data_IF_127357869085
#
_entry.id   IF_127357869085
#
_cell.length_a   1.000
_cell.length_b   1.000
_cell.length_c   1.000
_cell.angle_alpha   90.00
_cell.angle_beta   90.00
_cell.angle_gamma   90.00
#
_symmetry.space_group_name_H-M   'P 1'
#
loop_
_entity.id
_entity.type
_entity.pdbx_description
1 polymer ?
#
# COMPACT_ATOMS: atom_id res chain seq x y z
N UNK A 1 -12.23 22.37 1.85
CA UNK A 1 -11.67 21.02 0.96
C UNK A 1 -12.56 20.73 -0.11
N UNK A 2 -12.19 20.19 -1.28
CA UNK A 2 -12.67 19.77 -2.53
C UNK A 2 -12.65 18.39 -3.21
N UNK A 3 -13.60 17.71 -3.34
CA UNK A 3 -13.64 16.60 -4.02
C UNK A 3 -13.08 16.53 -5.04
N UNK A 4 -11.95 15.63 -5.61
CA UNK A 4 -11.18 15.93 -6.83
C UNK A 4 -11.45 14.71 -7.67
N UNK A 5 -12.36 13.40 -6.98
CA UNK A 5 -12.53 12.12 -7.48
C UNK A 5 -13.24 12.50 -9.13
N UNK A 6 -12.69 12.46 -10.13
CA UNK A 6 -13.54 12.26 -11.46
C UNK A 6 -13.81 10.22 -12.12
N UNK A 7 -15.53 10.20 -11.95
CA UNK A 7 -15.46 9.24 -12.68
C UNK A 7 -14.94 8.97 -13.94
N UNK A 8 -14.89 9.48 -15.04
CA UNK A 8 -14.84 8.96 -16.13
C UNK A 8 -13.17 8.64 -15.81
N UNK A 9 -12.01 9.07 -15.33
CA UNK A 9 -11.02 9.19 -15.21
C UNK A 9 -11.01 7.70 -14.77
N UNK A 10 -11.92 7.85 -13.08
CA UNK A 10 -11.43 6.41 -12.08
C UNK A 10 -11.80 5.13 -12.52
N UNK A 11 -12.72 5.46 -13.77
CA UNK A 11 -13.68 4.16 -14.75
C UNK A 11 -11.82 3.44 -15.67
N UNK A 12 -11.47 4.77 -16.20
CA UNK A 12 -9.93 3.90 -16.95
C UNK A 12 -9.10 3.12 -15.91
N UNK A 13 -9.47 2.99 -14.67
CA UNK A 13 -8.57 1.73 -14.11
C UNK A 13 -9.05 0.65 -13.39
N UNK A 14 -10.36 0.80 -13.43
CA UNK A 14 -11.34 -0.15 -12.27
C UNK A 14 -10.90 -1.67 -13.02
N UNK A 15 -9.81 -1.96 -13.83
CA UNK A 15 -9.76 -3.00 -14.27
C UNK A 15 -8.65 -3.57 -13.05
N UNK A 16 -8.14 -2.93 -12.52
CA UNK A 16 -6.92 -2.72 -11.68
C UNK A 16 -6.98 -2.15 -10.35
N UNK A 17 -7.39 -2.96 -9.28
CA UNK A 17 -7.10 -2.34 -7.86
C UNK A 17 -6.14 -1.34 -7.57
N UNK A 18 -4.78 -2.14 -8.14
CA UNK A 18 -3.54 -1.62 -7.50
C UNK A 18 -3.74 0.27 -8.80
N UNK A 19 -3.74 -0.17 -9.62
CA UNK A 19 -3.69 1.30 -10.71
C UNK A 19 -4.87 2.30 -10.03
N UNK A 20 -6.10 2.02 -9.98
CA UNK A 20 -7.08 2.64 -9.30
C UNK A 20 -6.77 3.72 -7.83
N UNK A 21 -5.83 1.99 -7.01
CA UNK A 21 -4.97 3.27 -5.73
C UNK A 21 -4.25 4.22 -6.08
N UNK A 22 -3.46 3.81 -7.00
CA UNK A 22 -2.34 5.01 -7.42
C UNK A 22 -3.25 6.34 -7.99
N UNK A 23 -4.67 6.28 -8.91
CA UNK A 23 -4.75 7.31 -9.34
C UNK A 23 -5.92 7.76 -7.74
N UNK A 24 -6.03 7.34 -6.53
CA UNK A 24 -6.77 7.73 -5.81
C UNK A 24 -5.48 8.64 -4.67
N UNK A 25 -4.76 7.85 -4.28
CA UNK A 25 -3.91 8.35 -3.74
C UNK A 25 -3.02 9.66 -4.69
N UNK A 26 -2.75 9.89 -5.57
CA UNK A 26 -2.70 11.45 -6.73
C UNK A 26 -3.73 12.14 -5.82
N UNK A 27 -4.57 11.95 -5.78
CA UNK A 27 -5.48 12.65 -5.32
C UNK A 27 -5.60 13.57 -4.21
N UNK A 28 -5.25 12.18 -2.99
CA UNK A 28 -5.24 12.79 -1.98
C UNK A 28 -3.58 13.88 -1.94
N UNK A 29 -2.42 13.09 -2.62
CA UNK A 29 -1.25 13.45 -2.37
C UNK A 29 -1.55 15.12 -2.92
N UNK A 30 -2.15 15.80 -3.77
CA UNK A 30 -2.43 16.81 -4.47
C UNK A 30 -3.19 17.69 -3.82
N UNK A 31 -3.67 17.41 -2.40
CA UNK A 31 -4.25 18.13 -1.31
C UNK A 31 -3.18 18.80 -0.34
N UNK A 32 -2.43 20.17 -0.56
CA UNK A 32 -1.79 20.54 0.59
C UNK A 32 -1.95 20.44 1.93
N UNK A 33 -3.27 20.55 2.46
CA UNK A 33 -4.44 20.13 3.45
C UNK A 33 -4.92 19.14 3.81
N UNK A 34 -3.95 17.72 3.57
CA UNK A 34 -4.30 16.82 3.51
C UNK A 34 -3.31 15.77 3.55
N UNK A 35 -2.21 15.86 2.78
CA UNK A 35 -0.55 15.41 2.89
C UNK A 35 0.08 16.43 2.98
N UNK A 36 0.62 16.75 4.78
CA UNK A 36 2.27 17.45 4.71
C UNK A 36 3.40 17.02 4.10
N UNK A 37 4.04 17.49 2.82
CA UNK A 37 5.59 17.01 2.78
C UNK A 37 5.94 15.31 2.95
N UNK A 38 5.83 14.87 1.83
CA UNK A 38 6.13 12.74 1.92
C UNK A 38 5.44 12.17 2.95
N UNK A 39 4.61 12.86 3.36
CA UNK A 39 3.75 11.94 4.76
C UNK A 39 2.54 10.97 3.84
N UNK A 40 1.89 10.77 4.55
CA UNK A 40 0.72 10.07 4.04
C UNK A 40 0.88 8.76 3.54
N UNK A 41 0.01 7.38 3.63
CA UNK A 41 -0.14 6.52 3.34
C UNK A 41 -1.28 6.09 2.87
N UNK A 42 -0.95 5.08 1.86
CA UNK A 42 -2.48 4.50 1.29
C UNK A 42 -2.43 3.23 1.08
N UNK A 43 -3.35 1.68 0.85
CA UNK A 43 -2.71 1.02 0.34
C UNK A 43 -4.15 0.73 0.24
N UNK A 44 -4.16 -0.67 -0.63
CA UNK A 44 -5.92 -2.00 -1.62
C UNK A 44 -4.85 -3.04 -1.17
N UNK A 45 -6.61 -4.05 -0.92
CA UNK A 45 -6.11 -5.37 -0.49
C UNK A 45 -6.50 -6.25 -2.04
N UNK A 46 -5.78 -6.67 -2.72
CA UNK A 46 -6.78 -7.77 -3.60
C UNK A 46 -5.80 -9.16 -3.39
N UNK A 47 -6.32 -9.86 -4.65
CA UNK A 47 -5.41 -10.96 -4.58
C UNK A 47 -4.98 -11.36 -5.69
N UNK A 48 -3.50 -11.89 -5.20
CA UNK A 48 -2.49 -12.00 -6.39
C UNK A 48 -2.20 -13.74 -6.59
N UNK A 49 -2.03 -14.35 -7.47
CA UNK A 49 -1.63 -15.97 -7.94
C UNK A 49 -0.27 -15.62 -7.94
N UNK A 50 0.48 -16.71 -7.09
CA UNK A 50 1.70 -16.81 -6.91
C UNK A 50 2.14 -17.59 -8.06
N UNK A 51 3.65 -18.50 -7.71
CA UNK A 51 3.79 -19.02 -9.17
C UNK A 51 4.03 -20.15 -8.88
N UNK A 52 3.12 -21.05 -7.81
CA UNK A 52 2.45 -22.12 -7.61
C UNK A 52 0.92 -22.61 -7.81
N UNK A 53 0.53 -21.11 -8.42
CA UNK A 53 -0.89 -21.35 -9.00
C UNK A 53 -1.70 -21.10 -7.51
N UNK A 54 -1.53 -20.79 -6.71
CA UNK A 54 -2.24 -20.63 -5.58
C UNK A 54 -2.13 -18.77 -4.98
N UNK A 55 -3.39 -18.94 -5.18
CA UNK A 55 -4.28 -17.49 -4.44
C UNK A 55 -3.91 -16.93 -3.42
N UNK A 56 -3.13 -15.54 -3.14
CA UNK A 56 -2.39 -15.38 -1.73
C UNK A 56 -3.03 -14.09 -2.05
N UNK A 57 -4.07 -13.86 -0.87
CA UNK A 57 -4.11 -12.25 -0.14
C UNK A 57 -3.02 -11.32 0.02
N UNK A 58 -2.59 -10.18 -1.01
CA UNK A 58 -1.56 -8.73 -0.81
C UNK A 58 -2.51 -7.54 -0.41
N UNK A 59 -1.72 -6.76 0.79
CA UNK A 59 -2.06 -5.81 0.87
C UNK A 59 -0.79 -5.02 -0.11
N UNK A 60 -1.09 -4.24 -0.94
CA UNK A 60 -0.35 -3.18 -1.44
C UNK A 60 -0.21 -1.81 -0.54
N UNK A 61 0.27 -1.82 -0.52
CA UNK A 61 0.83 -0.50 0.81
C UNK A 61 1.72 1.04 0.09
N UNK A 62 1.94 1.66 0.53
CA UNK A 62 2.52 2.78 0.07
C UNK A 62 4.14 2.65 0.39
N UNK A 63 5.38 2.50 -0.25
CA UNK A 63 6.25 2.55 -0.06
C UNK A 63 7.13 3.26 0.90
N UNK A 64 8.44 3.52 1.58
CA UNK A 64 9.29 4.38 1.85
C UNK A 64 10.18 5.19 0.83
N UNK A 65 10.20 6.66 0.58
CA UNK A 65 10.83 7.32 -0.19
C UNK A 65 9.65 7.86 -1.26
N UNK A 66 8.45 7.60 -1.21
CA UNK A 66 7.29 8.14 -2.25
C UNK A 66 6.64 9.32 -1.91
N UNK A 67 6.19 9.74 -3.00
CA UNK A 67 5.43 10.97 -2.82
C UNK A 67 4.14 10.62 -3.14
N UNK A 68 3.01 10.55 -2.02
CA UNK A 68 1.35 10.23 -2.92
C UNK A 68 1.13 10.71 -4.07
N UNK A 69 1.38 12.03 -4.13
CA UNK A 69 1.31 12.90 -5.81
C UNK A 69 1.48 12.65 -7.40
N UNK A 70 3.15 12.05 -6.41
CA UNK A 70 3.58 11.74 -8.01
C UNK A 70 3.46 9.50 -7.71
N UNK A 71 2.84 8.82 -6.73
CA UNK A 71 3.33 7.43 -6.74
C UNK A 71 2.87 6.78 -8.21
N UNK A 72 3.71 5.89 -7.94
CA UNK A 72 2.99 4.80 -9.20
C UNK A 72 3.09 3.48 -8.53
N UNK A 73 2.60 2.71 -9.42
CA UNK A 73 2.25 1.12 -8.84
C UNK A 73 3.47 0.40 -8.28
N UNK A 74 4.72 0.87 -8.83
CA UNK A 74 6.09 0.71 -8.37
C UNK A 74 6.29 1.26 -6.93
N UNK A 75 5.74 2.06 -6.60
CA UNK A 75 5.82 2.61 -4.95
C UNK A 75 4.72 2.09 -4.40
N UNK A 76 4.43 1.06 -4.48
CA UNK A 76 3.59 0.07 -3.28
C UNK A 76 4.37 -1.20 -3.15
N UNK A 77 4.61 -1.53 -2.04
CA UNK A 77 4.92 -2.71 -1.34
C UNK A 77 4.48 -3.94 -1.01
N UNK A 78 4.11 -4.94 -1.94
CA UNK A 78 2.82 -5.76 -1.92
C UNK A 78 3.96 -7.01 -0.82
N UNK A 79 2.96 -7.04 0.46
CA UNK A 79 2.98 -7.96 1.70
C UNK A 79 1.77 -8.62 1.79
N UNK A 80 2.49 -9.73 2.59
CA UNK A 80 1.27 -10.81 2.74
C UNK A 80 0.30 -10.66 3.91
N UNK A 81 -1.02 -10.19 3.39
CA UNK A 81 -2.43 -9.39 4.55
C UNK A 81 -2.53 -10.55 5.54
N UNK A 82 -2.27 -11.85 5.71
CA UNK A 82 -2.01 -13.17 6.61
C UNK A 82 -1.19 -12.94 7.43
N UNK A 83 0.42 -12.49 7.08
CA UNK A 83 1.43 -12.13 8.19
C UNK A 83 1.16 -10.63 9.37
N UNK A 84 0.30 -9.82 8.24
CA UNK A 84 0.27 -8.02 9.26
C UNK A 84 -0.59 -8.34 9.73
N UNK A 85 -2.14 -9.25 9.15
CA UNK A 85 -3.15 -9.74 10.45
C UNK A 85 -2.71 -10.16 11.56
N UNK A 86 -1.53 -11.24 11.32
CA UNK A 86 -0.89 -12.07 12.43
C UNK A 86 -0.17 -11.12 13.20
N UNK A 87 0.67 -9.97 12.82
CA UNK A 87 1.46 -9.92 13.50
C UNK A 87 0.80 -8.22 14.35
N UNK A 88 -0.44 -7.68 14.18
CA UNK A 88 -1.58 -7.01 14.97
C UNK A 88 -1.83 -8.02 16.13
N UNK A 89 -1.89 -9.18 16.23
CA UNK A 89 -2.33 -10.14 17.18
C UNK A 89 -1.61 -9.87 18.66
N UNK A 90 0.03 -9.60 17.90
CA UNK A 90 0.75 -9.85 18.88
C UNK A 90 0.85 -8.96 20.10
N UNK A 91 1.04 -9.15 21.31
CA UNK A 91 1.12 -7.86 22.69
C UNK A 91 2.18 -7.17 22.61
N UNK A 92 3.19 -7.69 21.91
CA UNK A 92 4.60 -6.47 21.96
C UNK A 92 5.16 -6.74 20.55
N UNK A 93 5.18 -5.86 20.35
CA UNK A 93 5.93 -6.09 19.05
C UNK A 93 6.87 -4.45 18.23
N UNK A 94 8.45 -4.78 18.59
CA UNK A 94 9.46 -3.98 18.68
C UNK A 94 9.18 -3.13 16.68
N UNK A 95 9.94 -1.90 16.89
CA UNK A 95 9.61 -1.19 15.66
C UNK A 95 10.67 -2.19 14.53
N UNK A 96 11.93 -2.84 15.44
CA UNK A 96 12.83 -3.40 14.64
C UNK A 96 11.98 -4.72 14.21
N UNK A 97 11.55 -5.47 14.64
CA UNK A 97 10.90 -6.84 14.32
C UNK A 97 9.87 -6.47 13.78
N UNK A 98 9.26 -4.97 13.88
CA UNK A 98 7.59 -5.07 12.63
C UNK A 98 8.47 -5.12 11.51
N UNK A 99 9.17 -3.77 11.24
CA UNK A 99 9.88 -3.41 9.72
C UNK A 99 10.64 -5.19 9.04
N UNK A 100 11.25 -5.77 10.15
CA UNK A 100 11.75 -7.01 10.04
C UNK A 100 10.68 -7.66 9.04
N UNK A 101 10.03 -8.23 9.53
CA UNK A 101 9.09 -9.20 9.39
C UNK A 101 7.80 -8.68 8.61
N UNK A 102 7.56 -7.36 8.17
CA UNK A 102 7.03 -6.54 6.91
C UNK A 102 7.86 -7.00 6.12
N UNK A 103 9.03 -6.02 5.92
CA UNK A 103 9.83 -6.85 4.73
C UNK A 103 9.55 -8.24 4.21
N UNK A 104 9.72 -9.17 5.23
CA UNK A 104 9.97 -10.49 4.93
C UNK A 104 8.45 -11.04 4.63
N UNK A 105 7.70 -10.60 4.77
CA UNK A 105 6.28 -10.83 4.38
C UNK A 105 5.88 -10.27 3.13
N UNK A 106 6.94 -9.90 2.27
CA UNK A 106 6.63 -9.12 0.55
C UNK A 106 6.97 -10.19 -0.22
N UNK A 107 5.71 -10.29 -1.21
CA UNK A 107 6.28 -11.04 -2.02
C UNK A 107 6.92 -10.42 -3.69
N UNK A 108 7.50 -9.20 -3.71
CA UNK A 108 8.32 -8.73 -4.23
C UNK A 108 9.38 -8.12 -3.14
N UNK A 109 10.80 -9.04 -3.05
CA UNK A 109 12.07 -8.34 -2.50
C UNK A 109 12.54 -7.20 -3.25
N UNK A 110 12.53 -6.72 -4.26
CA UNK A 110 13.06 -5.82 -4.97
C UNK A 110 11.69 -4.54 -4.93
N UNK A 111 10.75 -4.27 -4.29
CA UNK A 111 9.73 -3.28 -4.09
C UNK A 111 10.40 -2.62 -2.69
N UNK A 112 9.93 -1.48 -2.78
CA UNK A 112 10.04 0.04 -1.83
C UNK A 112 9.62 -0.84 -0.57
N UNK A 113 10.58 -0.74 0.48
CA UNK A 113 10.31 -1.30 2.22
C UNK A 113 8.88 -0.50 2.42
N UNK A 114 7.74 -1.33 2.94
CA UNK A 114 6.70 -0.99 3.19
C UNK A 114 6.51 0.12 4.12
N UNK A 115 5.42 1.14 4.51
CA UNK A 115 5.33 1.59 5.27
C UNK A 115 5.25 1.28 6.87
N UNK A 116 5.92 1.67 7.72
CA UNK A 116 5.79 1.04 9.21
C UNK A 116 4.41 0.99 9.61
N UNK A 117 3.72 2.11 8.96
CA UNK A 117 2.08 2.10 9.63
C UNK A 117 1.50 0.40 8.66
N UNK A 118 1.96 -0.52 8.02
CA UNK A 118 1.03 -1.13 7.20
C UNK A 118 0.54 -2.06 8.19
N UNK A 119 0.56 -2.43 9.24
CA UNK A 119 -0.09 -3.05 9.98
C UNK A 119 -1.53 -2.70 10.40
N UNK A 120 -1.41 -1.09 10.13
CA UNK A 120 -3.23 -0.65 10.79
C UNK A 120 -3.94 -0.63 9.38
N UNK A 121 -3.20 -1.20 8.26
CA UNK A 121 -4.20 -0.88 7.01
C UNK A 121 -4.51 -2.79 6.08
N UNK A 122 -3.97 -3.42 7.56
CA UNK A 122 -4.34 -4.88 7.49
C UNK A 122 -5.87 -5.71 7.78
#
# INVERSE_FOLDING_TARGET
>A
MQNRWNEHEANQYSYDDLLLRVYSSRLLGQEPDLVLHGGGNTSVKTTVTNLFGDNEEILYVKGSGWDLATIEAAGFAPVKLSVLTRLATLAHLSDTEMVTWQRAAMINPNAPTPSVEAILHA
#
